data_IF_235889458597
#
_entry.id   IF_235889458597
#
_cell.length_a   1.000
_cell.length_b   1.000
_cell.length_c   1.000
_cell.angle_alpha   90.00
_cell.angle_beta   90.00
_cell.angle_gamma   90.00
#
_symmetry.space_group_name_H-M   'P 1'
#
loop_
_entity.id
_entity.type
_entity.pdbx_description
1 polymer ?
#
# COMPACT_ATOMS: atom_id res chain seq x y z
N UNK A 1 40.61 23.95 -35.54
CA UNK A 1 41.00 22.64 -34.59
C UNK A 1 39.67 22.68 -34.08
N UNK A 2 39.11 20.97 -34.02
CA UNK A 2 37.63 21.21 -33.30
C UNK A 2 38.20 20.62 -31.78
N UNK A 3 37.58 21.17 -30.43
CA UNK A 3 37.57 21.02 -29.04
C UNK A 3 36.36 22.64 -29.11
N UNK A 4 35.59 22.53 -28.72
CA UNK A 4 35.19 21.10 -27.69
C UNK A 4 33.73 21.81 -27.67
N UNK A 5 33.02 20.26 -27.61
CA UNK A 5 31.46 19.39 -27.61
C UNK A 5 31.64 18.62 -25.95
N UNK A 6 31.64 19.77 -25.09
CA UNK A 6 31.25 19.29 -23.73
C UNK A 6 30.00 19.61 -23.16
N UNK A 7 29.14 18.48 -23.73
CA UNK A 7 28.24 18.01 -22.66
C UNK A 7 27.32 18.86 -21.62
N UNK A 8 26.54 19.64 -21.99
CA UNK A 8 26.02 19.70 -21.21
C UNK A 8 24.67 18.91 -20.38
N UNK A 9 24.56 17.81 -20.39
CA UNK A 9 23.90 16.69 -20.01
C UNK A 9 23.99 16.19 -18.70
N UNK A 10 25.40 16.74 -17.80
CA UNK A 10 25.28 16.42 -16.87
C UNK A 10 24.85 16.70 -15.35
N UNK A 11 24.04 18.19 -15.66
CA UNK A 11 24.20 18.66 -14.57
C UNK A 11 22.11 18.11 -13.98
N UNK A 12 21.20 17.78 -14.88
CA UNK A 12 19.88 17.51 -14.86
C UNK A 12 19.81 16.09 -14.45
N UNK A 13 20.89 14.99 -14.34
CA UNK A 13 20.62 14.25 -13.97
C UNK A 13 20.75 13.93 -12.53
N UNK A 14 21.28 14.94 -11.33
CA UNK A 14 21.18 14.52 -10.53
C UNK A 14 20.09 15.24 -9.76
N UNK A 15 19.46 15.98 -9.79
CA UNK A 15 18.27 16.22 -9.01
C UNK A 15 16.67 15.34 -9.37
N UNK A 16 17.24 14.37 -10.03
CA UNK A 16 15.82 13.45 -10.50
C UNK A 16 16.00 12.73 -9.20
N UNK A 17 17.31 12.21 -9.09
CA UNK A 17 17.90 10.67 -7.78
C UNK A 17 17.48 11.32 -6.68
N UNK A 18 17.53 12.34 -5.98
CA UNK A 18 17.02 12.68 -4.54
C UNK A 18 15.30 12.45 -4.59
N UNK A 19 14.56 13.15 -4.93
CA UNK A 19 12.87 13.29 -5.11
C UNK A 19 12.67 12.32 -5.28
N UNK A 20 13.02 11.02 -6.23
CA UNK A 20 12.44 9.67 -7.08
C UNK A 20 12.35 8.88 -5.63
N UNK A 21 13.68 9.13 -4.81
CA UNK A 21 13.82 7.90 -3.68
C UNK A 21 12.88 7.65 -2.68
N UNK A 22 12.30 8.65 -2.07
CA UNK A 22 11.45 9.11 -0.88
C UNK A 22 10.27 8.88 -0.90
N UNK A 23 9.49 9.02 -2.19
CA UNK A 23 8.24 9.05 -2.54
C UNK A 23 8.35 7.75 -3.32
N UNK A 24 9.17 7.05 -3.57
CA UNK A 24 8.86 5.76 -4.17
C UNK A 24 8.94 4.32 -2.76
N UNK A 25 9.38 4.58 -2.09
CA UNK A 25 9.80 3.88 -0.74
C UNK A 25 8.34 4.23 -0.28
N UNK A 26 8.10 5.07 0.00
CA UNK A 26 6.87 5.28 0.78
C UNK A 26 5.20 4.86 0.14
N UNK A 27 5.67 5.19 -1.46
CA UNK A 27 4.14 4.14 -2.06
C UNK A 27 4.82 2.38 -2.24
N UNK A 28 5.95 2.12 -2.09
CA UNK A 28 5.91 0.54 -1.82
C UNK A 28 5.74 0.04 -0.78
N UNK A 29 6.07 0.61 0.65
CA UNK A 29 5.37 0.80 2.06
C UNK A 29 3.80 0.42 2.10
N UNK A 30 3.22 1.91 1.33
CA UNK A 30 1.85 1.52 0.93
C UNK A 30 1.44 0.69 0.63
N UNK A 31 1.58 -0.32 -0.30
CA UNK A 31 1.48 -1.53 -1.18
C UNK A 31 1.75 -2.67 -0.14
N UNK A 32 3.31 -2.51 0.44
CA UNK A 32 2.60 -4.51 1.31
C UNK A 32 1.98 -3.74 2.36
N UNK A 33 1.15 -2.34 3.04
CA UNK A 33 0.33 -2.45 3.95
C UNK A 33 -0.92 -2.92 3.25
N UNK A 34 -1.40 -2.85 1.97
CA UNK A 34 -2.24 -3.71 1.46
C UNK A 34 -2.32 -5.38 1.31
N UNK A 35 -1.28 -5.95 0.88
CA UNK A 35 -0.85 -6.74 0.75
C UNK A 35 -1.10 -7.44 2.42
N UNK A 36 -0.58 -6.68 3.24
CA UNK A 36 -0.67 -7.34 4.86
C UNK A 36 -1.81 -7.73 5.23
N UNK A 37 -2.71 -6.24 4.93
CA UNK A 37 -4.33 -6.13 5.26
C UNK A 37 -4.97 -7.51 4.82
N UNK A 38 -5.00 -7.80 3.50
CA UNK A 38 -5.28 -8.66 2.43
C UNK A 38 -4.85 -10.26 3.04
N UNK A 39 -3.95 -10.43 3.65
CA UNK A 39 -3.34 -11.94 4.32
C UNK A 39 -3.80 -11.24 6.10
N UNK A 40 -3.88 -10.67 6.50
CA UNK A 40 -4.25 -10.82 7.75
C UNK A 40 -5.80 -11.14 7.77
N UNK A 41 -6.44 -10.36 6.66
CA UNK A 41 -8.27 -10.64 6.96
C UNK A 41 -8.59 -11.98 6.17
N UNK A 42 -8.00 -12.45 5.71
CA UNK A 42 -8.28 -14.14 5.10
C UNK A 42 -7.86 -14.78 6.38
N UNK A 43 -6.69 -14.43 7.05
CA UNK A 43 -6.46 -15.45 8.26
C UNK A 43 -7.93 -15.36 8.98
N UNK A 44 -8.26 -14.12 9.67
CA UNK A 44 -9.23 -13.78 10.49
C UNK A 44 -10.72 -14.43 9.76
N UNK A 45 -11.03 -14.63 8.54
CA UNK A 45 -11.95 -14.94 7.53
C UNK A 45 -11.89 -16.68 7.82
N UNK A 46 -10.87 -16.91 7.90
CA UNK A 46 -10.39 -18.41 8.19
C UNK A 46 -10.27 -18.96 9.20
N UNK A 47 -10.00 -17.98 10.24
CA UNK A 47 -10.13 -18.51 11.57
C UNK A 47 -11.76 -18.62 12.11
N UNK A 48 -12.79 -17.28 11.50
CA UNK A 48 -13.89 -17.12 12.09
C UNK A 48 -14.43 -18.57 11.59
N UNK A 49 -14.15 -19.12 10.55
CA UNK A 49 -14.73 -20.29 9.71
C UNK A 49 -14.22 -21.57 10.59
N UNK A 50 -13.16 -21.70 10.82
CA UNK A 50 -12.78 -22.53 11.72
C UNK A 50 -13.46 -23.17 13.05
N UNK A 51 -13.45 -21.27 13.71
CA UNK A 51 -14.16 -21.95 15.24
C UNK A 51 -15.52 -21.79 14.74
N UNK A 52 -16.20 -21.41 13.91
CA UNK A 52 -17.46 -21.58 14.04
C UNK A 52 -17.68 -23.06 13.41
N UNK A 53 -17.19 -23.83 12.48
CA UNK A 53 -17.02 -25.38 12.43
C UNK A 53 -16.86 -25.80 13.90
N UNK A 54 -16.01 -25.64 14.24
CA UNK A 54 -15.76 -25.95 15.67
C UNK A 54 -17.34 -26.61 16.71
N UNK A 55 -17.93 -24.81 16.69
CA UNK A 55 -19.02 -24.93 17.30
C UNK A 55 -20.07 -26.02 16.70
N UNK A 56 -20.60 -26.05 15.49
CA UNK A 56 -21.27 -26.75 14.91
C UNK A 56 -20.99 -28.20 15.05
N UNK A 57 -19.50 -28.55 15.08
CA UNK A 57 -19.05 -29.60 15.40
C UNK A 57 -19.22 -30.43 17.11
N UNK A 58 -19.20 -30.05 17.73
CA UNK A 58 -19.27 -30.15 19.30
C UNK A 58 -21.17 -29.80 19.57
N UNK A 59 -21.68 -29.16 18.87
CA UNK A 59 -23.21 -29.26 19.11
C UNK A 59 -23.35 -30.54 18.68
N UNK A 60 -23.23 -30.95 17.86
CA UNK A 60 -23.40 -32.12 16.80
C UNK A 60 -23.23 -33.13 17.91
N UNK A 61 -21.72 -33.14 18.75
CA UNK A 61 -21.12 -34.04 19.42
C UNK A 61 -21.80 -34.41 20.53
N UNK A 62 -22.49 -33.51 21.22
CA UNK A 62 -23.27 -33.49 22.69
C UNK A 62 -24.47 -33.37 22.16
N UNK A 63 -25.29 -33.28 21.01
CA UNK A 63 -26.81 -34.03 20.87
C UNK A 63 -26.59 -35.19 20.53
N UNK A 64 -25.55 -35.89 19.57
CA UNK A 64 -25.74 -37.19 19.18
C UNK A 64 -25.69 -38.02 20.95
N UNK A 65 -24.59 -37.27 21.92
CA UNK A 65 -24.23 -38.39 23.17
C UNK A 65 -25.32 -38.57 23.48
N UNK A 66 -26.29 -37.30 24.09
CA UNK A 66 -27.57 -37.09 24.76
C UNK A 66 -28.80 -38.24 23.96
N UNK A 67 -28.94 -38.34 22.75
CA UNK A 67 -29.33 -39.39 21.84
C UNK A 67 -28.99 -40.47 22.04
N UNK A 68 -27.85 -41.30 22.23
CA UNK A 68 -27.54 -42.39 22.43
C UNK A 68 -27.51 -42.79 24.35
N UNK A 69 -27.76 -41.75 24.82
CA UNK A 69 -28.21 -42.11 26.19
C UNK A 69 -29.82 -42.40 26.32
N UNK A 70 -30.31 -41.36 25.57
CA UNK A 70 -31.78 -41.83 25.85
C UNK A 70 -32.47 -42.92 25.16
N UNK A 71 -31.69 -43.70 23.99
CA UNK A 71 -31.72 -44.58 23.35
C UNK A 71 -31.19 -46.08 24.02
N UNK A 72 -30.39 -45.39 25.01
CA UNK A 72 -29.79 -47.07 26.06
C UNK A 72 -31.12 -47.46 27.09
N UNK A 73 -31.71 -45.97 27.24
CA UNK A 73 -32.84 -45.78 28.28
C UNK A 73 -34.26 -46.60 27.58
N UNK A 74 -34.23 -46.64 26.43
CA UNK A 74 -34.92 -47.51 25.82
C UNK A 74 -34.42 -49.10 25.55
N UNK A 75 -33.55 -49.17 25.50
CA UNK A 75 -33.51 -50.51 25.18
C UNK A 75 -33.32 -51.69 26.71
N UNK A 76 -33.05 -50.92 27.67
CA UNK A 76 -33.06 -51.47 29.06
C UNK A 76 -34.44 -51.20 29.28
N UNK A 77 -35.43 -50.23 29.41
CA UNK A 77 -36.93 -50.44 29.25
C UNK A 77 -37.75 -52.02 28.57
N UNK A 78 -36.76 -51.81 27.31
CA UNK A 78 -37.45 -53.04 26.60
C UNK A 78 -37.01 -54.61 27.09
N UNK A 79 -35.77 -54.48 27.80
CA UNK A 79 -34.83 -55.69 28.66
C UNK A 79 -35.94 -56.06 29.89
N UNK A 80 -35.77 -54.99 30.44
CA UNK A 80 -37.05 -55.01 31.63
C UNK A 80 -38.35 -56.08 31.22
N UNK A 81 -38.96 -55.89 30.17
CA UNK A 81 -40.40 -56.05 30.21
C UNK A 81 -41.19 -55.10 30.56
N UNK A 82 -40.85 -53.69 30.45
CA UNK A 82 -41.50 -52.65 31.04
C UNK A 82 -42.88 -52.69 30.24
N UNK A 83 -44.09 -51.94 31.00
CA UNK A 83 -45.29 -51.67 30.33
C UNK A 83 -45.09 -50.97 29.08
N UNK A 84 -45.93 -51.03 28.03
CA UNK A 84 -46.28 -50.29 26.53
C UNK A 84 -46.11 -48.55 27.01
N UNK A 85 -46.40 -48.19 27.98
CA UNK A 85 -46.54 -47.25 28.30
C UNK A 85 -45.13 -46.26 28.76
N UNK A 86 -44.64 -46.76 29.03
CA UNK A 86 -42.95 -46.77 29.48
C UNK A 86 -42.58 -46.57 28.65
N UNK A 87 -42.25 -47.57 27.66
CA UNK A 87 -41.55 -47.98 26.46
C UNK A 87 -42.10 -46.57 25.40
N UNK A 88 -43.44 -46.26 25.67
CA UNK A 88 -43.47 -45.03 24.83
C UNK A 88 -43.02 -43.69 25.37
N UNK A 89 -42.77 -43.75 26.65
CA UNK A 89 -42.48 -42.74 27.29
C UNK A 89 -40.68 -42.15 26.98
N UNK A 90 -40.04 -43.14 27.05
CA UNK A 90 -38.54 -43.33 26.92
C UNK A 90 -38.64 -43.15 25.36
N UNK A 91 -39.22 -43.39 24.53
CA UNK A 91 -39.21 -43.17 23.00
C UNK A 91 -40.04 -41.59 22.72
N UNK A 92 -40.79 -40.93 23.46
CA UNK A 92 -40.62 -39.91 23.41
C UNK A 92 -39.60 -38.56 23.41
N UNK A 93 -38.74 -39.29 24.90
CA UNK A 93 -37.30 -38.34 25.51
C UNK A 93 -36.36 -38.57 24.29
N UNK A 94 -36.32 -39.91 23.77
CA UNK A 94 -35.56 -40.14 22.14
C UNK A 94 -35.68 -38.91 21.27
N UNK A 95 -37.06 -38.46 20.68
CA UNK A 95 -37.60 -37.42 20.05
C UNK A 95 -37.23 -36.17 20.67
N UNK A 96 -37.45 -35.89 21.49
CA UNK A 96 -37.26 -34.73 21.91
C UNK A 96 -35.77 -34.26 22.40
N UNK A 97 -34.92 -35.21 22.87
CA UNK A 97 -33.41 -34.99 22.12
C UNK A 97 -33.04 -34.83 20.57
N UNK A 98 -33.57 -35.71 19.90
CA UNK A 98 -33.47 -35.22 18.42
C UNK A 98 -33.52 -33.67 18.04
N UNK A 99 -34.63 -33.39 18.76
CA UNK A 99 -35.05 -31.78 18.42
C UNK A 99 -34.59 -31.02 18.49
N UNK A 100 -34.07 -31.35 20.23
CA UNK A 100 -33.16 -30.13 20.51
C UNK A 100 -31.82 -29.97 20.22
N UNK A 101 -31.18 -31.85 19.24
CA UNK A 101 -30.00 -31.59 18.51
C UNK A 101 -30.56 -30.35 17.42
N UNK A 102 -31.47 -30.84 16.83
CA UNK A 102 -31.80 -29.60 15.34
C UNK A 102 -31.92 -28.59 15.89
N UNK A 103 -32.56 -28.41 16.72
CA UNK A 103 -32.40 -27.02 17.55
C UNK A 103 -30.93 -26.40 17.87
N UNK A 104 -30.23 -26.88 18.35
CA UNK A 104 -28.79 -26.78 18.62
C UNK A 104 -27.73 -26.30 17.40
N UNK A 105 -28.09 -27.44 17.14
CA UNK A 105 -26.94 -27.29 15.13
C UNK A 105 -27.75 -26.32 13.99
N UNK A 106 -29.04 -25.86 14.38
CA UNK A 106 -29.13 -24.49 13.80
C UNK A 106 -29.13 -23.58 14.09
N UNK A 107 -28.94 -23.49 15.96
CA UNK A 107 -27.96 -21.99 16.03
C UNK A 107 -26.86 -21.99 16.07
N UNK A 108 -26.14 -22.94 16.31
CA UNK A 108 -24.47 -23.41 15.97
C UNK A 108 -24.31 -22.47 14.32
N UNK A 109 -24.92 -23.11 13.37
CA UNK A 109 -24.87 -23.25 12.01
C UNK A 109 -25.20 -21.62 11.72
N UNK A 110 -26.43 -20.66 12.49
CA UNK A 110 -26.63 -19.75 12.07
C UNK A 110 -25.52 -18.90 13.16
N UNK A 111 -25.19 -18.77 14.18
CA UNK A 111 -23.72 -18.10 14.67
C UNK A 111 -22.53 -18.06 14.08
N UNK A 112 -22.52 -19.27 13.63
CA UNK A 112 -21.09 -19.31 12.45
C UNK A 112 -21.17 -18.51 11.27
N UNK A 113 -22.84 -18.48 10.40
CA UNK A 113 -22.86 -17.69 9.55
C UNK A 113 -22.57 -16.43 9.69
N UNK A 114 -23.36 -15.51 11.05
CA UNK A 114 -22.91 -14.25 11.46
C UNK A 114 -21.69 -13.69 12.11
N UNK A 115 -20.84 -15.17 12.35
CA UNK A 115 -19.45 -14.51 12.59
C UNK A 115 -18.38 -14.38 11.64
N UNK A 116 -19.04 -15.32 10.27
CA UNK A 116 -18.16 -15.31 9.27
C UNK A 116 -18.62 -14.10 8.38
N UNK A 117 -19.91 -13.06 8.09
CA UNK A 117 -19.83 -12.23 7.79
C UNK A 117 -19.64 -11.20 8.39
N UNK A 118 -19.51 -11.09 9.57
CA UNK A 118 -18.70 -9.83 10.69
C UNK A 118 -17.12 -9.54 10.52
N UNK A 119 -17.07 -11.26 10.02
CA UNK A 119 -15.21 -11.15 9.90
C UNK A 119 -15.22 -10.69 8.39
N UNK A 120 -15.82 -10.75 7.31
CA UNK A 120 -16.02 -10.90 6.29
C UNK A 120 -16.39 -8.64 5.78
N UNK A 121 -16.85 -8.57 6.40
CA UNK A 121 -16.75 -6.95 6.71
C UNK A 121 -15.63 -6.38 7.14
N UNK A 122 -15.13 -6.97 8.40
CA UNK A 122 -14.54 -5.91 8.71
C UNK A 122 -13.10 -6.11 8.02
N UNK A 123 -12.55 -7.21 7.34
CA UNK A 123 -11.57 -7.29 6.72
C UNK A 123 -11.59 -6.45 4.97
N UNK A 124 -13.02 -6.36 4.65
CA UNK A 124 -13.35 -5.46 3.46
C UNK A 124 -12.67 -4.34 4.16
N UNK A 125 -13.86 -3.94 5.07
CA UNK A 125 -13.32 -2.46 5.67
C UNK A 125 -11.78 -1.97 5.56
N UNK A 126 -10.95 -2.88 6.32
CA UNK A 126 -9.15 -2.75 6.42
C UNK A 126 -8.56 -2.65 5.20
N UNK A 127 -8.91 -3.45 4.28
CA UNK A 127 -8.30 -3.74 2.67
C UNK A 127 -9.14 -2.49 1.83
N UNK A 128 -10.15 -1.57 2.78
CA UNK A 128 -10.38 -0.88 1.53
C UNK A 128 -9.36 0.59 2.54
N UNK A 129 -9.59 0.95 3.55
CA UNK A 129 -8.73 1.87 4.10
C UNK A 129 -7.43 1.70 3.70
N UNK A 130 -6.86 0.52 3.57
CA UNK A 130 -5.19 0.33 3.32
C UNK A 130 -5.29 0.96 1.85
N UNK A 131 -6.23 0.53 1.16
CA UNK A 131 -6.31 1.26 -0.61
C UNK A 131 -6.59 2.22 -0.48
N UNK A 132 -7.45 2.87 0.16
CA UNK A 132 -7.24 4.44 0.29
C UNK A 132 -6.42 5.21 0.77
N UNK A 133 -4.85 4.98 1.58
CA UNK A 133 -4.12 5.20 2.15
C UNK A 133 -2.93 5.37 0.94
N UNK A 134 -2.77 3.92 0.09
CA UNK A 134 -2.16 3.78 -1.22
C UNK A 134 -2.44 5.26 -2.12
N UNK A 135 -3.87 5.13 -2.37
CA UNK A 135 -4.20 6.21 -3.05
C UNK A 135 -3.36 7.87 -2.66
N UNK A 136 -4.01 8.44 -1.45
CA UNK A 136 -3.76 9.06 -0.91
C UNK A 136 -2.21 9.47 -0.89
N UNK A 137 -1.42 8.73 -0.38
CA UNK A 137 0.10 8.45 -0.87
C UNK A 137 0.64 8.93 -2.64
N UNK A 138 0.03 8.10 -3.30
CA UNK A 138 0.67 8.41 -4.69
C UNK A 138 -0.26 9.81 -4.94
N UNK A 139 -0.90 9.99 -4.52
CA UNK A 139 -1.69 11.65 -4.90
C UNK A 139 -0.72 12.85 -4.39
N UNK A 140 -0.19 12.33 -2.66
CA UNK A 140 0.94 13.93 -2.20
C UNK A 140 2.39 13.27 -2.88
N UNK A 141 2.95 11.95 -3.08
CA UNK A 141 4.30 11.98 -3.94
C UNK A 141 4.08 12.91 -5.65
N UNK A 142 2.99 12.25 -6.29
CA UNK A 142 2.38 13.29 -7.53
C UNK A 142 2.57 15.13 -7.30
N UNK A 143 2.23 14.86 -6.65
CA UNK A 143 2.28 16.69 -5.84
C UNK A 143 3.71 17.22 -5.33
N UNK A 144 4.19 16.18 -4.96
CA UNK A 144 5.36 16.29 -4.20
C UNK A 144 6.76 16.62 -5.56
N UNK A 145 6.78 15.41 -6.78
CA UNK A 145 7.21 15.64 -7.86
C UNK A 145 6.91 16.39 -8.69
N UNK A 146 5.61 17.05 -8.67
CA UNK A 146 5.33 18.58 -9.77
C UNK A 146 5.56 19.91 -9.28
N UNK A 147 6.33 19.81 -7.40
CA UNK A 147 6.86 21.17 -7.07
C UNK A 147 8.18 21.18 -7.56
N UNK A 148 8.76 19.85 -7.26
CA UNK A 148 10.51 19.51 -7.34
C UNK A 148 10.74 19.87 -9.02
N UNK A 149 9.62 19.70 -10.04
CA UNK A 149 9.85 19.67 -11.48
C UNK A 149 10.08 21.33 -11.49
N UNK A 150 8.49 22.05 -10.86
CA UNK A 150 8.63 23.46 -11.17
C UNK A 150 9.54 24.26 -10.29
N UNK A 151 10.15 23.68 -9.22
CA UNK A 151 11.79 24.41 -8.82
C UNK A 151 12.72 24.22 -9.57
N UNK A 152 12.98 23.16 -9.90
CA UNK A 152 14.35 22.58 -10.95
C UNK A 152 13.96 23.60 -12.29
N UNK A 153 12.38 23.63 -13.05
CA UNK A 153 12.71 24.90 -14.32
C UNK A 153 13.08 25.99 -13.58
N UNK A 154 12.32 26.64 -12.42
CA UNK A 154 12.64 28.12 -12.13
C UNK A 154 14.22 28.02 -11.99
N UNK A 155 15.35 26.89 -11.30
CA UNK A 155 16.25 27.55 -11.03
C UNK A 155 17.34 26.94 -12.54
N UNK A 156 16.48 26.54 -13.68
CA UNK A 156 17.40 26.17 -15.22
C UNK A 156 16.90 27.47 -16.01
N UNK A 157 16.11 28.85 -15.40
CA UNK A 157 15.66 29.56 -16.42
C UNK A 157 16.24 30.84 -15.77
N UNK A 158 16.94 30.58 -14.78
CA UNK A 158 18.03 31.76 -13.77
C UNK A 158 19.03 31.27 -14.51
N UNK A 159 19.68 30.29 -14.26
CA UNK A 159 21.04 29.37 -14.76
C UNK A 159 21.18 29.95 -16.58
N UNK A 160 20.08 29.82 -17.30
CA UNK A 160 19.85 30.24 -18.77
C UNK A 160 19.91 31.68 -19.01
N UNK A 161 19.29 32.79 -18.28
CA UNK A 161 19.38 34.03 -17.91
C UNK A 161 21.11 34.36 -17.57
N UNK A 162 21.65 34.25 -16.66
CA UNK A 162 22.95 34.14 -16.20
C UNK A 162 23.86 33.44 -17.22
N UNK A 163 24.04 32.78 -17.71
CA UNK A 163 24.74 32.53 -19.24
C UNK A 163 24.64 33.42 -20.43
N UNK A 164 23.35 33.60 -20.52
CA UNK A 164 22.85 34.52 -21.71
C UNK A 164 23.50 36.06 -21.00
N UNK A 165 23.53 36.45 -19.89
CA UNK A 165 24.17 37.68 -19.54
C UNK A 165 25.77 37.61 -19.82
N UNK A 166 26.59 36.63 -19.51
CA UNK A 166 27.81 36.46 -19.59
C UNK A 166 28.04 36.33 -21.36
N UNK A 167 27.09 35.56 -22.00
CA UNK A 167 27.48 35.38 -23.04
C UNK A 167 27.28 37.20 -23.93
N UNK A 168 26.54 38.41 -23.70
CA UNK A 168 26.88 39.54 -23.79
C UNK A 168 27.47 39.87 -23.40
N UNK A 169 27.90 39.97 -22.08
CA UNK A 169 29.58 40.70 -21.50
C UNK A 169 30.40 40.55 -22.31
N UNK A 170 31.09 39.04 -22.84
CA UNK A 170 31.93 38.23 -23.72
C UNK A 170 32.07 39.27 -25.21
N UNK A 171 30.50 39.30 -25.33
CA UNK A 171 30.42 40.35 -27.22
C UNK A 171 30.78 41.12 -26.64
N UNK A 172 30.42 42.25 -25.69
CA UNK A 172 30.63 43.35 -25.44
C UNK A 172 32.41 43.71 -25.43
N UNK A 173 32.88 42.99 -24.32
CA UNK A 173 34.09 42.93 -24.64
C UNK A 173 34.79 42.72 -26.13
N UNK A 174 35.03 41.59 -26.52
CA UNK A 174 35.03 41.47 -27.89
C UNK A 174 34.82 42.60 -28.97
N UNK A 175 34.28 43.20 -28.93
CA UNK A 175 33.90 44.42 -29.45
C UNK A 175 34.67 45.97 -29.00
N UNK A 176 34.63 46.22 -28.02
CA UNK A 176 35.41 47.00 -27.33
C UNK A 176 36.83 46.73 -27.64
N UNK A 177 37.56 45.57 -27.62
CA UNK A 177 39.01 44.92 -28.05
C UNK A 177 39.15 45.60 -29.39
N UNK A 178 38.42 45.34 -30.61
CA UNK A 178 38.26 45.34 -31.83
C UNK A 178 38.14 46.73 -32.13
N UNK A 179 37.59 47.65 -31.09
CA UNK A 179 37.27 49.39 -31.50
C UNK A 179 38.68 50.15 -30.87
N UNK A 180 39.61 49.32 -29.73
CA UNK A 180 40.20 50.26 -28.77
C UNK A 180 41.93 50.26 -29.47
N UNK A 181 42.47 51.56 -29.69
CA UNK A 181 43.80 51.66 -29.85
C UNK A 181 44.79 50.64 -29.75
N UNK A 182 45.98 50.91 -29.95
CA UNK A 182 47.02 49.99 -29.76
C UNK A 182 47.96 49.72 -28.11
N UNK A 183 47.79 50.92 -27.40
CA UNK A 183 48.28 51.46 -26.13
C UNK A 183 47.33 51.05 -25.52
N UNK A 184 46.09 51.06 -25.90
CA UNK A 184 45.11 50.00 -24.42
C UNK A 184 44.56 48.75 -24.86
N UNK A 185 45.37 48.04 -25.86
CA UNK A 185 44.98 46.75 -26.35
C UNK A 185 45.20 45.90 -25.28
N UNK A 186 46.08 45.90 -24.49
CA UNK A 186 46.80 45.09 -23.59
C UNK A 186 45.34 44.62 -22.65
N UNK A 187 45.07 45.96 -21.96
CA UNK A 187 43.71 45.93 -20.79
C UNK A 187 42.27 45.75 -21.68
N UNK A 188 41.96 46.06 -22.74
CA UNK A 188 41.08 45.44 -23.46
C UNK A 188 41.19 43.78 -23.94
N UNK A 189 42.15 43.22 -24.06
CA UNK A 189 42.45 41.61 -24.17
C UNK A 189 42.42 40.85 -22.38
N UNK A 190 42.74 41.82 -21.26
CA UNK A 190 42.43 41.46 -19.82
C UNK A 190 40.63 41.40 -19.62
N UNK A 191 40.28 42.05 -19.94
CA UNK A 191 39.26 42.12 -20.00
C UNK A 191 37.92 41.52 -20.66
N UNK A 192 38.51 40.43 -21.84
CA UNK A 192 38.11 39.51 -22.71
C UNK A 192 38.29 38.21 -21.83
N UNK A 193 39.61 37.94 -21.72
CA UNK A 193 39.90 37.22 -20.97
C UNK A 193 39.19 36.80 -19.56
N UNK A 194 38.84 37.78 -18.79
CA UNK A 194 37.98 38.07 -17.76
C UNK A 194 36.68 37.47 -18.19
N UNK A 195 36.14 38.00 -19.09
CA UNK A 195 34.69 37.83 -19.49
C UNK A 195 34.70 36.40 -20.27
N UNK A 196 35.85 35.24 -21.01
CA UNK A 196 35.69 34.32 -20.91
C UNK A 196 36.13 33.09 -20.10
N UNK A 197 36.70 33.59 -18.88
CA UNK A 197 37.10 33.16 -17.55
C UNK A 197 35.00 32.79 -16.96
N UNK A 198 34.54 34.09 -16.66
CA UNK A 198 33.36 34.19 -15.94
C UNK A 198 32.41 33.25 -17.29
N UNK A 199 32.36 33.41 -18.14
CA UNK A 199 31.27 32.66 -18.63
C UNK A 199 31.56 31.15 -19.16
N UNK A 200 32.72 30.81 -18.59
CA UNK A 200 33.49 29.38 -18.65
C UNK A 200 32.85 28.38 -17.12
N UNK A 201 33.16 29.65 -16.01
CA UNK A 201 32.22 29.14 -14.95
C UNK A 201 30.85 29.09 -15.15
N UNK A 202 29.65 30.11 -15.46
CA UNK A 202 28.51 29.32 -15.79
C UNK A 202 28.14 28.21 -16.38
N UNK A 203 28.97 27.90 -17.41
CA UNK A 203 28.62 26.58 -18.32
C UNK A 203 29.29 25.25 -17.88
N UNK A 204 29.58 25.53 -16.23
CA UNK A 204 29.91 24.02 -15.59
C UNK A 204 29.32 23.48 -14.87
#
# INVERSE_FOLDING_TARGET
>A
MSFLKLSSASALAALILVGCQTNSESIEQARENVDEAKTESQQQIAQAEQEGTAQVREARRVGTENIQEEMKDVKEARLDAESSEDLSEEMKDVREAQRELDESLAQAEKAKAEDVAEAKNEAEERVAAARNRLAETKVEALKNAQNDVMEAEKDLKEEQADVTEAEATLAGAKKKLSETSETDKEAAQGAVKDAEESLAAEKK
#
